data_IF_104413144419
#
_entry.id   IF_104413144419
#
_cell.length_a   1.000
_cell.length_b   1.000
_cell.length_c   1.000
_cell.angle_alpha   90.00
_cell.angle_beta   90.00
_cell.angle_gamma   90.00
#
_symmetry.space_group_name_H-M   'P 1'
#
loop_
_entity.id
_entity.type
_entity.pdbx_description
1 polymer ?
#
# COMPACT_ATOMS: atom_id res chain seq x y z
N UNK A 1 -2.91 -7.90 -19.41
CA UNK A 1 -4.14 -7.81 -18.19
C UNK A 1 -2.64 -7.12 -16.66
N UNK A 2 -2.77 -5.85 -16.77
CA UNK A 2 -2.70 -5.35 -15.24
C UNK A 2 -3.42 -5.42 -14.30
N UNK A 3 -2.73 -6.80 -13.62
CA UNK A 3 -3.11 -7.35 -12.22
C UNK A 3 -2.43 -6.76 -11.10
N UNK A 4 -3.45 -5.95 -9.79
CA UNK A 4 -2.60 -5.71 -8.87
C UNK A 4 -1.62 -6.72 -7.99
N UNK A 5 -0.74 -6.79 -7.63
CA UNK A 5 0.09 -7.75 -6.75
C UNK A 5 -0.42 -7.55 -5.23
N UNK A 6 -0.24 -8.82 -4.36
CA UNK A 6 -0.03 -8.04 -3.48
C UNK A 6 1.62 -9.26 -3.03
N UNK A 7 2.45 -8.40 -2.10
CA UNK A 7 3.36 -9.10 -1.84
C UNK A 7 3.82 -8.53 -0.33
N UNK A 8 4.75 -9.69 0.51
CA UNK A 8 4.97 -9.29 1.26
C UNK A 8 6.31 -8.62 1.48
N UNK A 9 6.88 -7.21 1.87
CA UNK A 9 7.90 -6.53 2.22
C UNK A 9 8.96 -6.60 3.67
N UNK A 10 8.34 -7.16 4.66
CA UNK A 10 8.97 -7.07 5.97
C UNK A 10 7.89 -8.24 6.26
N UNK A 11 8.48 -9.31 7.67
CA UNK A 11 8.01 -9.80 8.56
C UNK A 11 5.82 -9.21 8.71
N UNK A 12 5.88 -8.26 8.85
CA UNK A 12 4.72 -7.41 9.28
C UNK A 12 3.94 -6.34 7.77
N UNK A 13 4.70 -6.75 6.88
CA UNK A 13 4.94 -5.55 6.29
C UNK A 13 4.55 -5.75 4.45
N UNK A 14 3.64 -5.65 3.83
CA UNK A 14 2.74 -5.80 2.43
C UNK A 14 2.84 -4.87 1.59
N UNK A 15 3.12 -5.22 0.47
CA UNK A 15 3.19 -4.40 -0.77
C UNK A 15 2.00 -4.47 -1.49
N UNK A 16 1.33 -3.42 -1.63
CA UNK A 16 0.03 -3.36 -3.21
C UNK A 16 0.61 -2.70 -4.67
N UNK A 17 1.43 -3.73 -4.96
CA UNK A 17 1.72 -3.22 -6.25
C UNK A 17 1.02 -3.43 -7.61
N UNK A 18 1.02 -2.08 -8.41
CA UNK A 18 0.77 -1.85 -9.37
C UNK A 18 1.00 -1.32 -10.42
N UNK A 19 1.02 -1.45 -11.76
CA UNK A 19 0.92 -0.41 -12.52
C UNK A 19 0.23 0.51 -12.63
N UNK A 20 0.82 2.23 -12.80
CA UNK A 20 -0.30 3.53 -12.91
C UNK A 20 -1.24 3.40 -13.90
N UNK A 21 -1.30 2.41 -14.91
CA UNK A 21 -2.31 2.02 -15.94
C UNK A 21 -3.32 1.23 -15.24
N UNK A 22 -3.44 0.57 -14.04
CA UNK A 22 -3.79 0.24 -13.69
C UNK A 22 -5.82 0.29 -13.50
N UNK A 23 -6.67 0.01 -13.78
CA UNK A 23 -8.12 0.71 -13.65
C UNK A 23 -8.38 0.32 -12.06
N UNK A 24 -7.75 -0.46 -11.52
CA UNK A 24 -8.33 -0.85 -9.95
C UNK A 24 -7.19 0.42 -9.28
N UNK A 25 -6.39 1.43 -9.78
CA UNK A 25 -5.66 2.53 -8.61
C UNK A 25 -6.09 3.27 -9.48
N UNK A 26 -6.46 3.96 -10.53
CA UNK A 26 -7.00 5.18 -11.43
C UNK A 26 -7.46 5.76 -10.95
N UNK A 27 -8.97 5.49 -9.85
CA UNK A 27 -9.93 6.27 -9.28
C UNK A 27 -9.32 6.44 -7.95
N UNK A 28 -7.89 6.11 -7.49
CA UNK A 28 -8.01 6.56 -5.93
C UNK A 28 -6.72 7.60 -6.60
N UNK A 29 -6.01 7.58 -7.62
CA UNK A 29 -5.10 8.93 -8.33
C UNK A 29 -5.28 9.40 -8.93
N UNK A 30 -7.18 9.22 -9.48
CA UNK A 30 -7.58 10.83 -9.80
C UNK A 30 -8.18 11.71 -8.48
N UNK A 31 -8.15 11.19 -7.68
CA UNK A 31 -8.93 11.65 -6.61
C UNK A 31 -7.63 12.03 -5.52
N UNK A 32 -6.71 11.81 -5.38
CA UNK A 32 -5.22 11.85 -4.02
C UNK A 32 -4.32 12.30 -4.85
N UNK A 33 -3.95 11.97 -6.24
CA UNK A 33 -2.71 12.75 -6.25
C UNK A 33 -2.08 14.05 -6.03
N UNK A 34 -3.15 15.13 -6.11
CA UNK A 34 -2.17 16.25 -6.04
C UNK A 34 -2.60 16.44 -4.06
N UNK A 35 -2.42 15.28 -3.42
CA UNK A 35 -2.30 15.61 -2.36
C UNK A 35 -1.27 14.85 -1.44
N UNK A 36 -0.06 14.52 -2.37
CA UNK A 36 0.90 13.77 -2.19
C UNK A 36 2.23 14.09 -1.54
N UNK A 37 2.54 14.13 -0.29
CA UNK A 37 3.78 15.13 0.14
C UNK A 37 4.96 14.07 0.13
N UNK A 38 6.25 14.77 -0.53
CA UNK A 38 7.26 13.47 0.05
C UNK A 38 7.79 13.34 1.56
N UNK A 39 7.95 12.24 1.67
CA UNK A 39 8.80 12.14 2.89
C UNK A 39 9.82 12.33 3.23
N UNK A 40 11.04 12.36 4.19
CA UNK A 40 12.66 12.91 4.00
C UNK A 40 12.95 11.39 2.38
N UNK A 41 12.49 10.80 1.79
CA UNK A 41 12.93 10.02 0.66
C UNK A 41 12.36 10.32 -0.59
N UNK A 42 13.30 10.45 -0.95
CA UNK A 42 12.74 11.30 -2.77
C UNK A 42 11.89 10.12 -3.47
N UNK A 43 11.60 8.92 -3.36
CA UNK A 43 10.38 8.08 -3.50
C UNK A 43 9.02 7.43 -2.83
N UNK A 44 9.02 7.88 -1.53
CA UNK A 44 8.23 7.45 -0.63
C UNK A 44 7.24 8.69 0.00
N UNK A 45 6.10 8.60 -0.60
CA UNK A 45 4.94 9.52 -0.22
C UNK A 45 4.33 9.27 1.12
N UNK A 46 3.38 10.02 1.80
CA UNK A 46 1.98 9.93 2.44
C UNK A 46 1.36 10.63 1.72
N UNK A 47 -0.63 10.65 1.59
CA UNK A 47 -1.24 11.14 1.44
C UNK A 47 -1.36 12.34 2.41
N UNK A 48 -1.88 13.38 2.31
CA UNK A 48 -2.11 14.68 3.14
C UNK A 48 -2.84 13.75 4.78
N UNK A 49 -2.23 13.90 5.46
CA UNK A 49 -3.38 13.61 7.03
C UNK A 49 -3.73 12.08 6.99
N UNK A 50 -3.13 11.04 6.20
CA UNK A 50 -3.61 9.77 5.77
C UNK A 50 -4.95 9.63 5.82
N UNK A 51 -5.45 10.01 4.62
CA UNK A 51 -7.07 10.13 4.30
C UNK A 51 -7.37 8.80 3.86
N UNK A 52 -6.36 8.19 3.56
CA UNK A 52 -6.97 6.71 3.26
C UNK A 52 -6.02 5.32 4.00
N UNK A 53 -6.72 4.54 4.40
CA UNK A 53 -6.20 3.31 5.27
C UNK A 53 -6.63 1.92 4.90
N UNK A 54 -5.87 0.87 4.95
CA UNK A 54 -5.93 -0.36 4.36
C UNK A 54 -6.86 -0.72 5.52
N UNK A 55 -7.69 -1.58 5.41
CA UNK A 55 -7.99 -2.71 6.12
C UNK A 55 -8.41 -4.10 5.91
N UNK A 56 -7.92 -5.11 6.71
CA UNK A 56 -8.63 -6.29 6.26
C UNK A 56 -10.09 -6.85 6.29
N UNK A 57 -10.94 -7.50 5.43
CA UNK A 57 -12.29 -7.66 5.70
C UNK A 57 -12.55 -9.13 5.26
N UNK A 58 -12.61 -10.02 5.88
CA UNK A 58 -13.49 -11.38 5.69
C UNK A 58 -14.68 -11.42 5.28
N UNK A 59 -14.31 -12.16 4.08
CA UNK A 59 -15.49 -12.82 3.49
C UNK A 59 -16.29 -13.86 3.67
N UNK A 60 -17.25 -14.03 3.24
CA UNK A 60 -17.89 -15.93 3.39
C UNK A 60 -17.12 -16.89 2.58
N UNK A 61 -15.84 -16.76 1.77
CA UNK A 61 -14.90 -17.61 1.12
C UNK A 61 -13.92 -16.59 0.74
N UNK A 62 -13.50 -16.01 0.92
CA UNK A 62 -12.15 -14.72 0.53
C UNK A 62 -11.91 -13.86 1.86
N UNK A 63 -10.12 -13.27 1.93
CA UNK A 63 -9.70 -12.38 2.91
C UNK A 63 -9.24 -11.63 1.64
N UNK A 64 -10.12 -10.20 1.74
CA UNK A 64 -9.51 -9.08 1.10
C UNK A 64 -9.07 -7.93 1.84
N UNK A 65 -7.72 -7.19 1.18
CA UNK A 65 -7.20 -6.18 1.84
C UNK A 65 -7.81 -5.01 0.96
N UNK A 66 -8.47 -4.08 1.59
CA UNK A 66 -9.26 -2.97 1.22
C UNK A 66 -8.28 -1.75 1.16
N UNK A 67 -8.88 -1.04 0.67
CA UNK A 67 -8.12 1.09 0.33
C UNK A 67 -9.24 1.64 0.74
N UNK A 68 -9.42 2.12 1.71
CA UNK A 68 -10.54 3.17 1.94
C UNK A 68 -10.21 4.63 2.21
N UNK A 69 -11.08 5.69 2.11
CA UNK A 69 -11.24 6.97 2.54
C UNK A 69 -11.77 6.95 3.91
N UNK A 70 -11.32 7.59 4.75
CA UNK A 70 -12.27 7.70 5.94
C UNK A 70 -13.60 8.64 5.74
N UNK A 71 -13.73 8.75 4.40
CA UNK A 71 -15.38 9.59 3.98
C UNK A 71 -16.31 8.23 3.42
N UNK A 72 -15.77 6.77 3.71
CA UNK A 72 -16.41 5.27 3.45
C UNK A 72 -16.01 4.75 2.11
N UNK A 73 -15.47 5.75 0.99
CA UNK A 73 -15.15 5.00 -0.40
C UNK A 73 -13.92 4.16 -0.09
N UNK A 74 -14.39 3.06 -0.77
CA UNK A 74 -13.59 2.10 -1.11
C UNK A 74 -12.96 2.36 -2.56
N UNK A 75 -11.43 2.03 -2.51
CA UNK A 75 -11.04 2.61 -3.81
C UNK A 75 -10.56 0.77 -4.74
N UNK A 76 -9.72 0.19 -3.31
CA UNK A 76 -8.79 -0.69 -4.14
C UNK A 76 -9.55 -2.22 -3.34
N UNK A 77 -9.93 -3.00 -4.33
CA UNK A 77 -9.98 -4.22 -3.47
C UNK A 77 -9.48 -5.08 -3.77
N UNK A 78 -8.64 -5.93 -3.15
CA UNK A 78 -7.37 -6.75 -3.70
C UNK A 78 -7.85 -8.49 -2.59
N UNK A 79 -7.51 -9.16 -3.30
CA UNK A 79 -7.25 -10.97 -2.42
C UNK A 79 -6.48 -10.78 -1.97
N UNK A 80 -5.97 -11.57 -0.79
CA UNK A 80 -4.59 -11.56 0.13
C UNK A 80 -5.04 -13.07 0.35
N UNK A 81 -3.41 -13.73 0.53
CA UNK A 81 -3.39 -15.36 1.15
C UNK A 81 -3.55 -15.19 2.07
N UNK A 82 -4.09 -16.19 3.06
CA UNK A 82 -4.07 -16.45 4.50
C UNK A 82 -3.07 -16.15 5.29
N UNK A 83 -1.90 -16.45 4.62
CA UNK A 83 -0.50 -16.52 5.33
C UNK A 83 0.05 -15.12 5.51
N UNK A 84 -0.32 -14.02 4.11
CA UNK A 84 0.04 -12.84 4.37
C UNK A 84 -0.67 -11.94 5.48
N UNK A 85 -1.76 -12.61 5.65
CA UNK A 85 -2.66 -11.81 6.65
C UNK A 85 -2.88 -12.19 7.99
N UNK A 86 -2.05 -13.11 8.50
CA UNK A 86 -2.21 -13.59 9.85
C UNK A 86 -1.15 -12.69 10.53
N UNK A 87 -0.29 -11.94 10.32
CA UNK A 87 1.01 -11.11 10.46
C UNK A 87 0.65 -9.96 10.34
N UNK A 88 -0.59 -9.39 9.95
CA UNK A 88 -0.93 -7.77 9.88
C UNK A 88 -1.83 -7.71 11.39
N UNK A 89 -1.09 -6.55 11.59
CA UNK A 89 -1.50 -5.94 13.17
C UNK A 89 -1.43 -4.46 13.28
N UNK A 90 -2.28 -3.75 13.52
CA UNK A 90 -2.46 -2.43 14.06
C UNK A 90 -0.98 -1.42 13.37
N UNK A 91 -0.02 -1.75 13.56
CA UNK A 91 1.30 -0.99 13.09
C UNK A 91 2.03 -1.82 12.13
N UNK A 92 1.00 -3.24 11.54
CA UNK A 92 1.85 -2.92 10.02
C UNK A 92 2.21 -2.30 8.78
N UNK A 93 3.05 -2.53 8.37
CA UNK A 93 3.52 -1.64 7.07
C UNK A 93 2.90 -1.99 5.77
N UNK A 94 2.21 -1.15 5.37
CA UNK A 94 1.04 -1.31 4.48
C UNK A 94 1.59 0.14 3.53
N UNK A 95 2.04 -0.62 2.25
CA UNK A 95 2.31 0.45 1.07
C UNK A 95 1.86 0.22 -0.26
N UNK A 96 1.41 0.99 -1.26
CA UNK A 96 0.64 0.77 -2.58
C UNK A 96 2.13 1.52 -3.01
N UNK A 97 2.69 0.40 -4.20
CA UNK A 97 3.79 1.14 -5.03
C UNK A 97 3.25 0.94 -6.50
N UNK A 98 3.27 1.76 -6.82
CA UNK A 98 3.16 2.49 -8.22
C UNK A 98 4.48 2.72 -9.45
N UNK A 99 4.41 1.36 -10.36
CA UNK A 99 5.33 1.64 -11.58
C UNK A 99 5.01 1.91 -12.79
N UNK A 100 5.52 2.79 -13.42
CA UNK A 100 5.18 3.13 -14.92
C UNK A 100 5.41 2.06 -15.77
N UNK A 101 6.04 0.94 -15.63
CA UNK A 101 6.08 -0.66 -16.33
C UNK A 101 5.44 -1.15 -15.90
N UNK A 102 5.30 -2.39 -16.23
CA UNK A 102 4.75 -3.83 -15.98
C UNK A 102 6.11 -4.38 -15.53
N UNK A 103 6.80 -4.56 -14.36
CA UNK A 103 7.97 -5.31 -13.38
C UNK A 103 7.50 -7.19 -13.44
N UNK A 104 8.62 -7.59 -13.57
CA UNK A 104 8.60 -9.08 -13.68
C UNK A 104 8.84 -9.25 -12.37
N UNK A 105 7.62 -10.63 -11.80
CA UNK A 105 7.58 -11.09 -10.67
C UNK A 105 9.06 -11.57 -9.79
N UNK A 106 9.70 -11.88 -10.88
CA UNK A 106 10.94 -12.15 -9.84
C UNK A 106 11.74 -11.55 -9.36
N UNK A 107 12.39 -10.77 -10.14
CA UNK A 107 12.82 -9.40 -9.24
C UNK A 107 12.26 -8.44 -7.84
N UNK A 108 10.65 -8.73 -7.96
CA UNK A 108 10.07 -7.95 -7.29
C UNK A 108 10.37 -9.02 -5.62
N UNK A 109 10.22 -10.57 -5.93
CA UNK A 109 10.55 -11.50 -5.28
C UNK A 109 11.91 -11.78 -4.66
N UNK A 110 13.26 -11.29 -5.63
CA UNK A 110 14.13 -11.42 -5.51
C UNK A 110 14.75 -10.32 -4.46
N UNK A 111 14.33 -8.97 -4.28
CA UNK A 111 14.47 -7.70 -4.16
C UNK A 111 13.61 -6.62 -3.25
N UNK A 112 12.19 -7.16 -3.11
CA UNK A 112 11.18 -5.98 -2.37
C UNK A 112 11.65 -5.94 -0.76
N UNK A 113 12.22 -7.12 -0.71
CA UNK A 113 12.32 -7.39 1.12
C UNK A 113 13.03 -5.85 2.21
N UNK A 114 12.59 -5.66 3.07
CA UNK A 114 12.65 -4.02 3.60
C UNK A 114 12.58 -4.30 5.28
N UNK A 115 12.94 -4.15 6.23
CA UNK A 115 12.77 -4.11 7.74
C UNK A 115 12.12 -3.10 8.20
N UNK A 116 12.38 -1.64 7.14
CA UNK A 116 12.19 -0.06 7.68
C UNK A 116 11.88 0.41 6.26
N UNK A 117 11.48 2.04 6.37
CA UNK A 117 11.17 2.91 5.42
C UNK A 117 12.53 2.78 4.57
N UNK A 118 13.55 3.35 5.26
CA UNK A 118 14.91 3.50 4.38
C UNK A 118 15.38 2.09 3.30
N UNK A 119 15.53 1.27 4.60
CA UNK A 119 15.82 -0.22 3.73
C UNK A 119 14.37 -0.82 2.04
N UNK A 120 13.38 -0.21 2.83
CA UNK A 120 12.63 0.24 1.31
C UNK A 120 12.77 0.64 0.12
N UNK A 121 13.22 2.11 0.81
CA UNK A 121 13.75 3.04 -0.64
C UNK A 121 15.27 2.33 -1.36
N UNK A 122 16.10 1.71 -0.73
CA UNK A 122 17.01 0.62 -0.90
C UNK A 122 16.52 -0.57 -2.12
N UNK A 123 15.80 -1.12 -1.13
CA UNK A 123 15.55 -2.16 -2.35
C UNK A 123 14.66 -1.63 -3.61
N UNK A 124 13.78 -0.51 -3.83
CA UNK A 124 12.99 0.29 -4.52
C UNK A 124 14.37 0.27 -5.74
N UNK A 125 15.31 0.90 -5.01
CA UNK A 125 16.16 1.61 -6.00
C UNK A 125 17.04 0.31 -6.81
N UNK A 126 17.30 -0.22 -6.21
CA UNK A 126 17.84 -1.53 -6.69
C UNK A 126 16.87 -2.52 -7.49
N UNK A 127 15.38 -2.62 -7.52
CA UNK A 127 14.59 -3.07 -8.35
C UNK A 127 14.40 -1.83 -9.43
N UNK A 128 14.66 -1.10 -9.96
CA UNK A 128 14.66 0.37 -10.58
C UNK A 128 15.78 -0.47 -11.32
N UNK A 129 17.21 -0.49 -10.78
CA UNK A 129 18.32 -0.70 -11.73
C UNK A 129 18.37 -2.44 -12.09
N UNK A 130 17.78 -3.40 -11.27
CA UNK A 130 17.84 -4.53 -11.87
C UNK A 130 16.96 -4.92 -13.12
N UNK A 131 15.69 -4.08 -12.98
CA UNK A 131 14.57 -4.16 -14.11
C UNK A 131 15.14 -2.82 -15.42
N UNK A 132 16.31 -2.32 -15.25
CA UNK A 132 16.85 -1.09 -16.13
C UNK A 132 15.45 0.07 -16.36
N UNK A 133 15.07 0.83 -15.23
CA UNK A 133 14.47 1.60 -15.18
C UNK A 133 14.98 2.68 -15.33
N UNK A 134 14.59 3.90 -15.64
CA UNK A 134 14.56 5.21 -15.08
C UNK A 134 15.00 5.66 -13.56
N UNK A 135 15.74 6.58 -12.97
CA UNK A 135 15.74 6.20 -11.46
C UNK A 135 14.26 7.28 -10.68
N UNK A 136 14.09 6.62 -9.95
CA UNK A 136 12.73 7.51 -9.47
C UNK A 136 11.40 7.10 -9.96
N UNK A 137 11.74 6.34 -10.83
CA UNK A 137 10.45 5.67 -11.78
C UNK A 137 9.46 4.99 -10.59
N UNK A 138 9.73 4.47 -9.58
CA UNK A 138 8.76 3.44 -8.54
C UNK A 138 8.16 4.29 -7.56
N UNK A 139 7.11 4.87 -7.48
CA UNK A 139 6.55 5.74 -6.19
C UNK A 139 5.70 4.51 -5.34
N UNK A 140 6.44 4.98 -3.89
CA UNK A 140 5.60 4.12 -2.96
C UNK A 140 4.93 5.28 -1.97
N UNK A 141 3.51 5.05 -1.40
CA UNK A 141 2.82 5.57 -1.12
C UNK A 141 2.32 4.74 0.83
N UNK A 142 2.73 5.18 1.42
CA UNK A 142 2.21 4.75 3.00
C UNK A 142 1.15 4.84 3.55
N UNK A 143 0.22 3.37 3.24
CA UNK A 143 -1.03 3.59 4.09
C UNK A 143 -0.80 3.28 5.59
N UNK A 144 -1.75 3.62 6.43
CA UNK A 144 -2.12 3.20 7.33
C UNK A 144 -3.01 1.87 7.60
N UNK A 145 -2.45 1.03 8.43
CA UNK A 145 -3.32 0.01 8.56
C UNK A 145 -4.07 0.03 9.86
N UNK A 146 -5.85 -0.29 9.82
CA UNK A 146 -6.53 -0.53 10.83
C UNK A 146 -7.22 -1.68 11.26
N UNK A 147 -7.11 -1.94 12.00
CA UNK A 147 -7.74 -3.32 12.64
C UNK A 147 -9.42 -2.47 13.06
N UNK A 148 -9.85 -3.48 13.05
CA UNK A 148 -11.55 -3.18 13.66
C UNK A 148 -11.42 -2.79 14.90
N UNK A 149 -10.74 -2.89 15.57
CA UNK A 149 -10.84 -2.28 17.29
C UNK A 149 -10.24 -0.38 17.05
N UNK A 150 -8.95 -0.46 16.17
CA UNK A 150 -8.77 1.16 15.59
C UNK A 150 -9.68 1.83 14.90
N UNK A 151 -10.59 1.27 14.68
CA UNK A 151 -11.94 1.81 13.60
C UNK A 151 -13.28 2.00 15.06
N UNK A 152 -13.12 1.33 15.67
CA UNK A 152 -14.32 1.53 16.94
C UNK A 152 -13.34 2.61 17.64
N UNK A 153 -12.10 2.47 18.22
CA UNK A 153 -11.58 3.31 19.10
C UNK A 153 -11.75 5.15 18.37
N UNK A 154 -11.81 5.19 16.74
CA UNK A 154 -11.63 6.48 16.55
C UNK A 154 -12.80 6.68 16.28
N UNK A 155 -13.56 5.97 16.12
CA UNK A 155 -15.41 6.09 16.07
C UNK A 155 -16.03 7.00 17.47
N UNK A 156 -15.53 6.32 18.28
CA UNK A 156 -15.94 6.41 19.53
C UNK A 156 -15.39 8.23 20.09
N UNK A 157 -13.67 8.55 19.39
CA UNK A 157 -13.53 9.29 20.22
C UNK A 157 -14.29 10.34 18.86
N UNK A 158 -14.68 10.29 17.97
CA UNK A 158 -15.21 11.58 17.15
C UNK A 158 -16.82 11.95 18.03
N UNK A 159 -17.66 11.02 18.01
CA UNK A 159 -18.55 10.59 19.32
C UNK A 159 -18.14 11.75 20.18
N UNK A 160 -17.07 11.24 21.81
CA UNK A 160 -16.67 12.30 22.38
C UNK A 160 -16.39 13.53 22.00
N UNK A 161 -16.33 14.07 20.98
CA UNK A 161 -15.83 15.79 20.61
C UNK A 161 -17.00 16.70 20.22
N UNK A 162 -17.59 16.01 20.38
CA UNK A 162 -19.07 16.87 20.32
C UNK A 162 -20.02 17.28 21.87
#
# INVERSE_FOLDING_TARGET
MNELKVLRFAEDGIALIANSKNNQVKPLLDDFSAYAYESEFERIMYFSATDLYAEKKLTTSNLQLLVNSWHGQTYIKCNIGADLCENLVSDSGVVLILTEQVINDQIWLDHLFADNMVELDLALAKIEQVAQLEKNTIQSFILRFLTESDKQQFLTSLDSSE
#
